data_IF_997835885097
#
_entry.id   IF_997835885097
#
_cell.length_a   1.000
_cell.length_b   1.000
_cell.length_c   1.000
_cell.angle_alpha   90.00
_cell.angle_beta   90.00
_cell.angle_gamma   90.00
#
_symmetry.space_group_name_H-M   'P 1'
#
loop_
_entity.id
_entity.type
_entity.pdbx_description
1 polymer ?
#
# COMPACT_ATOMS: atom_id res chain seq x y z
N UNK A 1 18.74 2.94 10.85
CA UNK A 1 17.69 3.70 10.54
C UNK A 1 17.18 2.58 9.52
N UNK A 2 16.21 1.25 9.60
CA UNK A 2 16.09 0.80 8.96
C UNK A 2 14.52 1.37 7.74
N UNK A 3 15.33 1.47 6.36
CA UNK A 3 13.89 2.17 5.17
C UNK A 3 13.16 1.36 5.52
N UNK A 4 11.59 2.01 5.86
CA UNK A 4 10.60 1.44 5.33
C UNK A 4 10.50 1.28 4.00
N UNK A 5 9.97 0.17 3.30
CA UNK A 5 9.79 -0.07 2.35
C UNK A 5 8.72 0.59 1.97
N UNK A 6 8.89 1.00 0.38
CA UNK A 6 8.06 2.07 -0.48
C UNK A 6 6.99 1.10 -0.70
N UNK A 7 5.54 1.56 -0.61
CA UNK A 7 4.40 1.36 -1.35
C UNK A 7 4.02 1.32 -2.72
N UNK A 8 4.52 2.80 -2.68
CA UNK A 8 4.48 3.00 -4.53
C UNK A 8 5.28 2.29 -5.78
N UNK A 9 6.68 1.89 -4.55
CA UNK A 9 7.95 1.34 -5.81
C UNK A 9 7.15 -0.23 -5.32
N UNK A 10 7.00 -0.43 -4.67
CA UNK A 10 6.65 -2.01 -4.13
C UNK A 10 5.13 -2.17 -5.08
N UNK A 11 4.36 -2.07 -5.24
CA UNK A 11 2.61 -1.65 -6.01
C UNK A 11 3.23 -1.85 -7.81
N UNK A 12 4.06 -0.85 -8.39
CA UNK A 12 4.96 -0.71 -9.31
C UNK A 12 5.60 -2.28 -9.64
N UNK A 13 6.45 -2.47 -8.87
CA UNK A 13 7.12 -3.52 -9.40
C UNK A 13 5.81 -5.04 -9.44
N UNK A 14 4.94 -5.01 -8.49
CA UNK A 14 3.85 -5.82 -8.82
C UNK A 14 3.25 -5.62 -10.50
N UNK A 15 3.08 -3.95 -10.54
CA UNK A 15 2.15 -4.19 -11.97
C UNK A 15 2.88 -4.17 -13.35
N UNK A 16 4.40 -4.55 -12.54
CA UNK A 16 5.09 -4.76 -14.14
C UNK A 16 5.43 -6.41 -14.23
N UNK A 17 4.39 -6.86 -13.24
CA UNK A 17 4.76 -8.53 -13.39
C UNK A 17 5.89 -8.92 -12.58
N UNK A 18 6.29 -8.47 -11.64
CA UNK A 18 7.66 -8.88 -11.06
C UNK A 18 7.47 -9.70 -10.06
N UNK A 19 5.99 -9.49 -9.73
CA UNK A 19 5.84 -10.17 -7.69
C UNK A 19 4.29 -11.07 -8.29
N UNK A 20 4.06 -12.31 -7.84
CA UNK A 20 2.83 -13.13 -7.73
C UNK A 20 2.05 -12.27 -7.11
N UNK A 21 0.24 -12.13 -7.33
CA UNK A 21 -0.38 -12.00 -7.03
C UNK A 21 -0.72 -12.12 -5.16
N UNK A 22 -0.58 -12.90 -4.75
CA UNK A 22 -0.48 -13.74 -3.43
C UNK A 22 0.30 -13.19 -2.58
N UNK A 23 2.10 -13.38 -3.16
CA UNK A 23 2.83 -12.66 -2.38
C UNK A 23 2.76 -11.02 -2.24
N UNK A 24 2.20 -10.62 -3.18
CA UNK A 24 2.07 -8.73 -3.10
C UNK A 24 1.10 -8.78 -1.68
N UNK A 25 0.31 -9.47 -1.89
CA UNK A 25 -0.97 -9.48 -0.69
C UNK A 25 -0.87 -9.72 0.41
N UNK A 26 0.15 -11.05 0.76
CA UNK A 26 0.38 -11.40 1.85
C UNK A 26 1.70 -10.34 2.56
N UNK A 27 2.58 -9.59 1.27
CA UNK A 27 3.22 -8.96 2.11
C UNK A 27 3.42 -7.51 2.80
N UNK A 28 2.33 -7.05 1.85
CA UNK A 28 1.67 -5.71 1.98
C UNK A 28 1.03 -5.60 3.20
N UNK A 29 0.27 -6.62 3.33
CA UNK A 29 -0.92 -7.34 4.44
C UNK A 29 -0.16 -7.35 5.66
N UNK A 30 1.13 -7.60 5.66
CA UNK A 30 1.81 -7.97 6.90
C UNK A 30 2.74 -6.53 7.58
N UNK A 31 2.68 -5.39 6.64
CA UNK A 31 3.10 -4.27 6.79
C UNK A 31 3.08 -3.65 7.70
N UNK A 32 4.15 -3.02 8.85
CA UNK A 32 3.41 -1.79 9.73
C UNK A 32 3.53 -0.73 9.52
N UNK A 33 2.20 -0.38 8.66
CA UNK A 33 2.04 1.08 7.94
C UNK A 33 1.69 1.95 9.13
N UNK A 34 2.29 3.27 8.64
CA UNK A 34 2.13 4.43 9.59
C UNK A 34 0.91 4.99 9.34
N UNK A 35 0.78 5.31 10.51
CA UNK A 35 -1.13 6.79 10.66
C UNK A 35 -0.60 7.47 9.69
N UNK A 36 -1.55 7.76 9.07
CA UNK A 36 -1.46 8.82 7.72
C UNK A 36 -1.69 10.21 8.33
N UNK A 37 -0.13 10.97 7.86
CA UNK A 37 -0.74 12.47 8.61
C UNK A 37 -1.88 13.05 7.81
N UNK A 38 -2.99 13.64 8.01
CA UNK A 38 -3.66 14.69 7.99
C UNK A 38 -3.09 15.75 7.86
N UNK A 39 -1.90 16.35 7.09
CA UNK A 39 -1.77 18.23 7.26
C UNK A 39 -2.70 18.72 6.36
N UNK A 40 -3.95 19.64 7.15
CA UNK A 40 -4.85 20.53 6.32
C UNK A 40 -4.11 21.54 5.54
N UNK A 41 -3.23 21.84 5.21
CA UNK A 41 -2.20 23.05 4.52
C UNK A 41 -1.40 22.00 3.29
N UNK A 42 -1.56 20.88 3.37
CA UNK A 42 -0.50 19.56 2.86
C UNK A 42 -1.89 19.26 1.47
N UNK A 43 -2.18 18.96 0.15
CA UNK A 43 -2.90 18.68 -0.58
C UNK A 43 -2.73 17.44 -0.87
N UNK A 44 -1.60 16.79 -0.51
CA UNK A 44 -1.31 14.96 -0.63
C UNK A 44 -0.11 14.90 0.46
N UNK A 45 -0.57 13.47 1.17
CA UNK A 45 0.43 13.28 2.03
C UNK A 45 1.98 12.85 1.26
N UNK A 46 2.74 14.08 0.91
CA UNK A 46 3.63 13.85 0.40
C UNK A 46 4.97 13.31 0.92
N UNK A 47 4.99 12.94 1.48
CA UNK A 47 6.14 12.60 2.56
C UNK A 47 6.05 11.31 3.11
N UNK A 48 5.14 10.47 3.27
CA UNK A 48 4.57 9.42 3.70
C UNK A 48 4.24 8.13 2.54
N UNK A 49 5.28 7.05 2.26
CA UNK A 49 5.37 6.00 1.64
C UNK A 49 4.86 4.93 1.84
N UNK A 50 4.50 4.61 3.22
CA UNK A 50 3.91 3.29 3.43
C UNK A 50 2.31 3.49 4.73
N UNK A 51 1.68 4.41 3.94
CA UNK A 51 0.54 4.73 4.29
C UNK A 51 -0.65 4.18 3.78
N UNK A 52 -1.95 3.35 4.68
CA UNK A 52 -3.09 2.71 4.09
C UNK A 52 -3.65 2.99 2.58
N UNK A 53 -3.81 4.48 2.70
CA UNK A 53 -4.44 5.47 1.69
C UNK A 53 -3.73 5.28 -0.23
N UNK A 54 -2.58 4.88 0.00
CA UNK A 54 -1.87 4.91 -0.90
C UNK A 54 -2.46 3.19 -1.79
N UNK A 55 -3.29 2.36 -1.21
CA UNK A 55 -3.77 1.42 -1.98
C UNK A 55 -4.91 1.97 -2.90
N UNK A 56 -5.77 2.78 -2.34
CA UNK A 56 -6.75 3.37 -3.17
C UNK A 56 -6.06 4.35 -4.40
N UNK A 57 -4.92 4.97 -3.94
CA UNK A 57 -4.26 5.75 -5.45
C UNK A 57 -4.28 4.57 -6.39
N UNK A 58 -3.64 3.27 -5.80
CA UNK A 58 -3.04 2.51 -6.78
C UNK A 58 -4.35 1.84 -7.56
N UNK A 59 -5.21 1.46 -6.80
CA UNK A 59 -6.41 1.25 -7.74
C UNK A 59 -6.97 2.16 -8.45
N UNK A 60 -6.94 3.59 -8.20
CA UNK A 60 -7.40 4.37 -9.47
C UNK A 60 -6.30 4.40 -10.94
N UNK A 61 -4.96 3.98 -10.49
CA UNK A 61 -4.09 4.36 -11.62
C UNK A 61 -4.22 2.76 -11.97
N UNK A 62 -4.86 1.83 -11.72
CA UNK A 62 -4.91 0.36 -12.26
C UNK A 62 -4.00 -0.41 -11.72
N UNK A 63 -2.94 -0.03 -10.63
CA UNK A 63 -1.68 -0.78 -10.68
C UNK A 63 -1.91 -2.16 -9.72
N UNK A 64 -2.95 -2.22 -9.20
CA UNK A 64 -3.61 -3.32 -8.89
C UNK A 64 -5.31 -3.22 -8.41
N UNK A 65 -6.32 -4.14 -8.04
CA UNK A 65 -7.82 -4.21 -8.78
C UNK A 65 -8.08 -3.38 -7.17
N UNK A 66 -9.40 -3.01 -6.97
CA UNK A 66 -10.24 -3.24 -6.17
C UNK A 66 -10.38 -4.02 -4.99
N UNK A 67 -10.26 -5.77 -5.22
CA UNK A 67 -10.45 -6.55 -5.05
C UNK A 67 -9.31 -7.13 -4.14
N UNK A 68 -8.02 -6.48 -4.83
CA UNK A 68 -6.83 -6.75 -3.80
C UNK A 68 -6.51 -5.82 -2.69
N UNK A 69 -7.33 -4.20 -3.19
CA UNK A 69 -6.60 -3.90 -2.56
C UNK A 69 -7.80 -3.90 -0.80
N UNK A 70 -8.68 -4.38 -1.45
CA UNK A 70 -10.24 -5.19 0.10
C UNK A 70 -9.44 -6.15 0.79
N UNK A 71 -8.40 -7.21 -0.07
CA UNK A 71 -7.88 -8.67 0.59
C UNK A 71 -6.88 -8.20 1.21
N UNK A 72 -6.39 -7.45 0.95
CA UNK A 72 -5.15 -7.02 2.18
C UNK A 72 -5.84 -5.47 3.03
N UNK A 73 -6.71 -5.19 2.79
CA UNK A 73 -7.52 -4.78 4.31
C UNK A 73 -7.91 -5.78 5.30
N UNK A 74 -8.57 -6.64 4.70
CA UNK A 74 -8.98 -7.99 5.53
C UNK A 74 -7.94 -8.67 6.07
N UNK A 75 -7.18 -8.84 5.16
CA UNK A 75 -5.95 -9.77 6.12
C UNK A 75 -5.29 -9.24 7.40
N UNK A 76 -4.95 -7.39 6.75
CA UNK A 76 -4.33 -6.59 7.93
C UNK A 76 -5.03 -6.60 9.22
N UNK A 77 -6.47 -6.55 9.24
CA UNK A 77 -7.50 -6.01 10.55
C UNK A 77 -7.71 -7.67 10.72
N UNK A 78 -7.70 -8.87 10.30
CA UNK A 78 -7.54 -9.81 10.92
C UNK A 78 -6.56 -9.88 11.90
N UNK A 79 -5.16 -9.41 11.89
CA UNK A 79 -4.23 -9.75 12.16
C UNK A 79 -4.05 -8.90 13.71
N UNK A 80 -4.86 -7.72 13.65
CA UNK A 80 -5.23 -7.03 14.98
C UNK A 80 -5.83 -7.08 15.69
#
# INVERSE_FOLDING_TARGET
MTEKPSLREYLRRYAKGGIPREEMIATIAAWDFEEEIHDPLLIEPTSQDNVVSLLNGAVVLGDITYEDAEEILRRKNARR
#
